data_IF_663190751601
#
_entry.id   IF_663190751601
#
_cell.length_a   1.000
_cell.length_b   1.000
_cell.length_c   1.000
_cell.angle_alpha   90.00
_cell.angle_beta   90.00
_cell.angle_gamma   90.00
#
_symmetry.space_group_name_H-M   'P 1'
#
loop_
_entity.id
_entity.type
_entity.pdbx_description
1 polymer ?
#
# COMPACT_ATOMS: atom_id res chain seq x y z
N UNK A 1 -17.06 22.66 0.07
CA UNK A 1 -15.78 22.82 -0.07
C UNK A 1 -15.11 22.15 0.85
N UNK A 2 -14.47 20.72 0.43
CA UNK A 2 -13.94 20.00 1.75
C UNK A 2 -12.97 20.86 1.79
N UNK A 3 -12.51 21.00 3.39
CA UNK A 3 -11.48 21.83 3.88
C UNK A 3 -10.04 20.83 3.55
N UNK A 4 -9.69 21.02 2.81
CA UNK A 4 -7.95 20.40 2.50
C UNK A 4 -7.46 20.18 3.94
N UNK A 5 -7.80 19.59 4.87
CA UNK A 5 -6.59 19.26 6.22
C UNK A 5 -5.56 20.06 5.81
N UNK A 6 -4.49 20.90 6.19
CA UNK A 6 -3.23 21.18 6.01
C UNK A 6 -2.62 20.16 6.18
N UNK A 7 -1.07 20.09 5.73
CA UNK A 7 -0.63 19.06 5.79
C UNK A 7 -0.15 19.48 7.61
N UNK A 8 0.49 18.10 8.45
CA UNK A 8 0.84 18.28 9.89
C UNK A 8 2.28 19.09 9.71
N UNK A 9 3.22 19.06 8.85
CA UNK A 9 4.49 19.37 8.11
C UNK A 9 4.70 19.72 6.97
N UNK A 10 5.61 20.07 6.30
CA UNK A 10 5.72 19.92 5.27
C UNK A 10 5.92 18.59 4.77
N UNK A 11 5.27 18.72 3.09
CA UNK A 11 4.62 17.67 2.36
C UNK A 11 5.72 17.99 1.01
N UNK A 12 6.35 17.80 0.66
CA UNK A 12 7.55 18.27 0.04
C UNK A 12 6.69 17.13 -1.47
N UNK A 13 6.79 15.72 -1.23
CA UNK A 13 5.99 14.75 -2.30
C UNK A 13 4.32 15.21 -2.90
N UNK A 14 3.37 16.16 -1.50
CA UNK A 14 1.77 16.20 -1.56
C UNK A 14 1.22 14.92 -0.99
N UNK A 15 1.60 14.33 -0.06
CA UNK A 15 1.19 12.66 0.06
C UNK A 15 0.02 13.13 0.73
N UNK A 16 -1.33 11.71 0.79
CA UNK A 16 -2.51 12.28 1.11
C UNK A 16 -3.39 10.78 1.15
N UNK A 17 -2.38 9.99 2.08
CA UNK A 17 -3.02 8.71 2.77
C UNK A 17 -2.79 7.64 1.42
N UNK A 18 -3.52 6.56 1.92
CA UNK A 18 -3.40 5.41 1.54
C UNK A 18 -4.21 5.61 0.12
N UNK A 19 -3.83 4.42 -1.08
CA UNK A 19 -4.54 4.42 -1.67
C UNK A 19 -5.31 2.96 -2.21
N UNK A 20 -3.94 1.98 -2.14
CA UNK A 20 -4.54 0.50 -2.49
C UNK A 20 -3.91 -0.18 -2.09
N UNK A 21 -3.61 -0.94 -1.92
CA UNK A 21 -2.90 -2.66 -1.32
C UNK A 21 -2.61 -3.50 -2.15
N UNK A 22 -1.94 -4.04 -2.98
CA UNK A 22 -1.69 -5.45 -3.68
C UNK A 22 -1.14 -6.26 -3.01
N UNK A 23 -1.60 -7.81 -3.51
CA UNK A 23 -1.44 -8.81 -2.67
C UNK A 23 -1.42 -9.51 -3.71
N UNK A 24 -0.12 -10.33 -4.08
CA UNK A 24 -0.34 -11.56 -4.57
C UNK A 24 0.40 -13.02 -3.49
N UNK A 25 -0.38 -14.16 -3.96
CA UNK A 25 -0.79 -15.31 -3.83
C UNK A 25 -0.37 -16.65 -4.35
N UNK A 26 0.31 -18.33 -4.39
CA UNK A 26 0.07 -18.78 -4.72
C UNK A 26 -1.48 -19.74 -4.77
N UNK A 27 -2.06 -19.38 -3.97
CA UNK A 27 -3.57 -19.75 -4.07
C UNK A 27 -3.86 -18.26 -4.33
N UNK A 28 -4.84 -17.76 -5.67
CA UNK A 28 -5.36 -16.20 -5.10
C UNK A 28 -6.96 -16.42 -4.93
N UNK A 29 -7.53 -17.53 -5.45
CA UNK A 29 -8.93 -17.91 -4.98
C UNK A 29 -9.08 -17.98 -3.34
N UNK A 30 -8.14 -19.02 -2.15
CA UNK A 30 -8.04 -18.69 -1.23
C UNK A 30 -8.44 -17.23 -0.37
N UNK A 31 -7.12 -16.46 -1.13
CA UNK A 31 -6.73 -14.97 -0.76
C UNK A 31 -8.50 -14.35 -0.96
N UNK A 32 -8.81 -14.40 -2.39
CA UNK A 32 -10.58 -14.50 -2.49
C UNK A 32 -11.39 -14.62 -1.44
N UNK A 33 -11.60 -15.77 -1.22
CA UNK A 33 -12.78 -16.24 -0.25
C UNK A 33 -12.25 -15.82 1.48
N UNK A 34 -10.80 -15.41 1.63
CA UNK A 34 -10.53 -15.09 3.42
C UNK A 34 -11.03 -13.63 3.21
N UNK A 35 -10.63 -12.94 2.16
CA UNK A 35 -11.39 -11.08 2.04
C UNK A 35 -13.17 -10.97 1.97
N UNK A 36 -13.53 -12.03 1.39
CA UNK A 36 -14.98 -12.02 1.49
C UNK A 36 -15.78 -12.75 2.92
N UNK A 37 -14.68 -12.86 3.89
CA UNK A 37 -14.76 -13.60 5.00
C UNK A 37 -15.25 -12.61 5.94
N UNK A 38 -13.64 -11.46 5.61
CA UNK A 38 -13.81 -10.06 6.15
C UNK A 38 -13.93 -9.19 5.62
N UNK A 39 -15.62 -9.29 4.87
CA UNK A 39 -16.59 -7.96 4.71
C UNK A 39 -16.09 -7.69 2.87
N UNK A 40 -14.75 -7.69 2.35
CA UNK A 40 -14.84 -7.34 1.19
C UNK A 40 -15.70 -7.86 0.61
N UNK A 41 -16.17 -7.55 -1.07
CA UNK A 41 -16.57 -7.69 -2.01
C UNK A 41 -15.46 -7.68 -3.71
N UNK A 42 -15.25 -8.64 -4.22
CA UNK A 42 -15.14 -8.16 -5.35
C UNK A 42 -15.89 -7.56 -6.30
N UNK A 43 -15.98 -6.13 -6.61
CA UNK A 43 -15.95 -5.05 -7.45
C UNK A 43 -15.80 -4.85 -8.72
N UNK A 44 -14.89 -5.23 -9.41
CA UNK A 44 -14.23 -5.34 -10.52
C UNK A 44 -13.09 -6.33 -11.12
N UNK A 45 -12.40 -6.31 -12.53
CA UNK A 45 -11.71 -6.94 -12.77
C UNK A 45 -10.83 -5.87 -13.55
N UNK A 46 -9.47 -6.21 -13.45
CA UNK A 46 -8.52 -5.32 -14.60
C UNK A 46 -8.97 -5.87 -15.68
N UNK A 47 -8.71 -4.79 -17.16
CA UNK A 47 -9.45 -5.08 -18.48
C UNK A 47 -8.73 -6.02 -19.12
N UNK A 48 -7.39 -6.07 -19.24
CA UNK A 48 -6.41 -7.04 -19.58
C UNK A 48 -5.43 -8.46 -19.02
N UNK A 49 -5.90 -7.81 -17.48
CA UNK A 49 -5.13 -8.81 -16.39
C UNK A 49 -5.86 -9.70 -15.47
N UNK A 50 -5.00 -10.64 -15.14
CA UNK A 50 -5.67 -11.63 -14.43
C UNK A 50 -5.93 -10.83 -13.14
N UNK A 51 -6.13 -9.63 -12.58
CA UNK A 51 -6.51 -8.71 -11.47
C UNK A 51 -7.72 -8.67 -10.93
N UNK A 52 -8.15 -8.82 -10.02
CA UNK A 52 -9.24 -7.94 -8.97
C UNK A 52 -9.29 -7.36 -8.08
N UNK A 53 -9.97 -6.39 -8.15
CA UNK A 53 -10.28 -5.36 -7.06
C UNK A 53 -11.70 -5.43 -6.09
N UNK A 54 -11.46 -5.83 -5.09
CA UNK A 54 -11.88 -5.87 -3.65
C UNK A 54 -11.87 -4.68 -2.87
N UNK A 55 -13.17 -4.51 -2.81
CA UNK A 55 -13.74 -3.26 -1.61
C UNK A 55 -14.55 -3.51 -0.56
N UNK A 56 -14.07 -2.80 0.24
CA UNK A 56 -15.16 -2.36 1.75
C UNK A 56 -15.17 -0.54 1.98
N UNK A 57 -15.67 0.01 2.75
CA UNK A 57 -15.54 0.92 3.10
C UNK A 57 -14.99 1.74 1.76
N UNK A 58 -14.04 2.44 2.27
CA UNK A 58 -12.60 3.13 1.55
C UNK A 58 -11.49 2.18 1.19
N UNK A 59 -11.66 0.96 1.41
CA UNK A 59 -10.14 0.42 1.22
C UNK A 59 -10.28 -0.35 0.09
N UNK A 60 -9.26 -0.47 -1.04
CA UNK A 60 -9.24 -1.15 -2.04
C UNK A 60 -7.91 -1.92 -1.95
N UNK A 61 -8.47 -3.65 -1.61
CA UNK A 61 -7.43 -4.00 -2.29
C UNK A 61 -7.55 -5.03 -4.00
N UNK A 62 -6.03 -4.84 -4.14
CA UNK A 62 -5.87 -5.86 -5.49
C UNK A 62 -5.23 -7.27 -4.66
N UNK A 63 -5.82 -8.49 -6.03
CA UNK A 63 -5.56 -9.04 -5.84
C UNK A 63 -4.84 -9.32 -7.26
N UNK A 64 -3.55 -9.63 -7.16
CA UNK A 64 -2.73 -10.25 -8.39
C UNK A 64 -2.55 -11.25 -9.18
N UNK A 65 -3.36 -11.62 -9.90
CA UNK A 65 -3.08 -13.36 -10.47
C UNK A 65 -2.35 -13.49 -11.87
N UNK A 66 -2.11 -11.99 -12.26
CA UNK A 66 -1.27 -11.98 -13.72
C UNK A 66 -0.63 -12.90 -13.80
N UNK A 67 -0.06 -14.12 -14.97
CA UNK A 67 0.56 -14.85 -14.73
C UNK A 67 1.97 -14.57 -15.19
N UNK A 68 3.16 -14.62 -15.27
CA UNK A 68 4.37 -14.20 -15.63
C UNK A 68 4.83 -12.93 -15.19
N UNK A 69 4.09 -12.37 -13.88
CA UNK A 69 4.29 -10.99 -13.36
C UNK A 69 5.43 -10.98 -12.56
N UNK A 70 5.47 -9.73 -12.17
CA UNK A 70 6.45 -9.05 -11.16
C UNK A 70 5.67 -9.42 -9.30
N UNK A 71 3.91 -9.55 -9.58
CA UNK A 71 3.40 -9.94 -8.22
C UNK A 71 3.70 -11.45 -8.02
N UNK A 72 3.37 -12.84 -9.18
CA UNK A 72 3.43 -13.59 -9.20
C UNK A 72 5.04 -14.39 -9.01
N UNK A 73 5.92 -13.66 -9.24
CA UNK A 73 7.16 -13.48 -8.70
C UNK A 73 7.46 -13.33 -7.36
N UNK A 74 7.05 -12.47 -6.92
CA UNK A 74 7.12 -11.82 -5.38
C UNK A 74 6.43 -13.40 -4.69
N UNK A 75 5.40 -14.10 -5.01
CA UNK A 75 4.41 -14.79 -3.97
C UNK A 75 5.15 -16.31 -4.11
N UNK A 76 6.02 -16.48 -5.43
CA UNK A 76 6.68 -17.50 -5.54
C UNK A 76 7.99 -17.29 -3.93
N UNK A 77 8.42 -16.52 -3.87
CA UNK A 77 8.98 -15.82 -2.97
C UNK A 77 8.58 -16.51 -1.32
N UNK A 78 7.63 -14.84 -1.31
CA UNK A 78 7.15 -14.45 0.18
C UNK A 78 5.59 -15.81 0.51
N UNK A 79 5.41 -16.55 -0.45
CA UNK A 79 3.85 -16.40 -0.35
C UNK A 79 2.96 -15.79 -0.73
N UNK A 80 1.74 -16.21 0.21
CA UNK A 80 0.72 -15.10 0.38
C UNK A 80 1.14 -13.83 1.19
N UNK A 81 0.92 -12.56 0.40
CA UNK A 81 1.91 -11.43 0.85
C UNK A 81 1.37 -10.46 0.17
N UNK A 82 2.20 -9.40 0.94
CA UNK A 82 1.67 -7.50 0.35
C UNK A 82 2.89 -7.79 -0.61
N UNK A 83 2.61 -7.38 -2.04
CA UNK A 83 3.70 -7.13 -2.78
C UNK A 83 4.20 -5.38 -3.31
N UNK A 84 2.72 -4.88 -3.46
CA UNK A 84 2.57 -3.42 -3.42
C UNK A 84 1.85 -2.37 -2.89
N UNK A 85 1.98 -1.67 -2.24
CA UNK A 85 1.03 -0.52 -1.80
C UNK A 85 1.23 0.59 -2.07
N UNK A 86 -0.38 1.54 -2.29
CA UNK A 86 -0.07 2.74 -3.20
C UNK A 86 -0.32 4.08 -2.41
N UNK A 87 0.28 4.98 -2.50
CA UNK A 87 0.13 6.27 -1.66
C UNK A 87 -0.25 7.26 -2.42
N UNK A 88 -1.30 8.13 -2.17
CA UNK A 88 -1.88 8.90 -2.88
C UNK A 88 -1.39 9.95 -2.94
N UNK A 89 -0.54 11.01 -3.60
CA UNK A 89 -0.12 11.85 -3.83
C UNK A 89 -0.54 13.28 -4.89
N UNK A 90 -0.19 14.50 -5.05
CA UNK A 90 -1.16 15.55 -5.37
C UNK A 90 -0.83 15.51 -7.03
N UNK A 91 0.66 14.96 -7.44
CA UNK A 91 0.89 14.93 -8.73
C UNK A 91 2.06 13.69 -8.45
N UNK A 92 1.58 12.56 -9.72
CA UNK A 92 2.42 11.80 -9.43
C UNK A 92 3.97 12.11 -10.13
N UNK A 93 4.05 12.58 -10.95
CA UNK A 93 4.83 12.83 -11.76
C UNK A 93 5.93 13.62 -10.92
N UNK A 94 5.92 14.58 -10.63
CA UNK A 94 6.61 15.59 -9.52
C UNK A 94 6.78 14.71 -8.74
N UNK A 95 5.90 14.14 -7.67
CA UNK A 95 6.36 12.95 -6.39
C UNK A 95 7.48 11.80 -6.71
N UNK A 96 6.89 11.15 -8.05
CA UNK A 96 8.55 10.64 -8.64
C UNK A 96 9.64 11.46 -8.63
N UNK A 97 9.54 12.60 -9.49
CA UNK A 97 10.59 12.47 -9.71
C UNK A 97 11.82 13.07 -8.36
N UNK A 98 10.75 13.61 -7.78
CA UNK A 98 11.61 14.37 -6.16
C UNK A 98 11.60 13.02 -5.43
N UNK A 99 11.32 11.90 -5.52
CA UNK A 99 11.64 10.55 -4.57
C UNK A 99 12.89 9.81 -5.72
N UNK A 100 13.24 10.25 -6.66
CA UNK A 100 14.43 9.66 -7.24
C UNK A 100 15.81 10.53 -6.97
N UNK A 101 15.85 12.02 -7.27
CA UNK A 101 16.18 12.69 -6.95
C UNK A 101 16.68 12.78 -5.16
N UNK A 102 15.86 12.06 -4.16
CA UNK A 102 16.09 11.78 -3.07
C UNK A 102 16.90 10.89 -2.78
N UNK A 103 17.09 9.58 -3.66
CA UNK A 103 17.79 8.52 -3.44
C UNK A 103 16.66 7.23 -3.67
N UNK A 104 15.42 6.96 -3.97
CA UNK A 104 14.61 6.27 -4.11
C UNK A 104 14.69 5.28 -5.31
N UNK A 105 14.51 3.91 -5.46
CA UNK A 105 14.88 3.70 -6.77
C UNK A 105 13.83 3.44 -7.58
N UNK A 106 13.68 4.04 -8.76
CA UNK A 106 12.73 4.89 -9.62
C UNK A 106 12.44 3.01 -10.45
N UNK A 107 11.48 2.32 -10.62
CA UNK A 107 10.81 1.03 -10.94
C UNK A 107 9.95 1.55 -12.66
N UNK A 108 10.87 1.06 -13.85
CA UNK A 108 10.36 1.06 -15.18
C UNK A 108 9.11 0.88 -15.20
N UNK A 109 8.18 1.21 -15.63
CA UNK A 109 6.76 0.47 -15.87
C UNK A 109 6.36 0.88 -17.18
N UNK A 110 5.77 -0.70 -17.60
CA UNK A 110 5.36 -0.85 -19.24
C UNK A 110 3.99 -1.44 -19.22
N UNK A 111 2.97 -0.30 -19.11
CA UNK A 111 1.63 -0.24 -19.19
C UNK A 111 1.34 -0.99 -20.58
N UNK A 112 -0.13 -1.73 -20.22
CA UNK A 112 -0.58 -2.24 -21.49
C UNK A 112 -1.45 -1.19 -22.49
N UNK A 113 -1.72 -1.30 -23.86
CA UNK A 113 -2.71 -0.76 -24.46
C UNK A 113 -4.00 -0.11 -23.15
N UNK A 114 -4.00 1.62 -23.37
CA UNK A 114 -5.25 2.16 -22.52
C UNK A 114 -5.14 1.65 -20.86
N UNK A 115 -4.24 1.36 -20.40
CA UNK A 115 -3.76 1.05 -19.15
C UNK A 115 -3.02 2.41 -18.75
N UNK A 116 -3.83 3.10 -17.34
CA UNK A 116 -2.29 3.99 -16.88
C UNK A 116 -0.67 3.86 -16.37
N UNK A 117 0.09 4.41 -17.06
CA UNK A 117 1.48 4.33 -16.97
C UNK A 117 1.17 4.72 -14.69
N UNK A 118 1.24 4.14 -14.09
CA UNK A 118 1.55 4.77 -13.05
C UNK A 118 2.51 4.80 -12.29
N UNK A 119 3.31 5.84 -11.55
CA UNK A 119 4.97 5.67 -11.32
C UNK A 119 4.96 4.74 -10.20
N UNK A 120 5.64 4.15 -10.08
CA UNK A 120 6.09 3.60 -8.62
C UNK A 120 7.78 3.69 -8.22
N UNK A 121 8.35 3.40 -6.97
CA UNK A 121 9.35 3.10 -6.57
C UNK A 121 9.76 1.87 -5.62
N UNK A 122 10.51 1.12 -5.66
CA UNK A 122 10.83 -0.05 -4.48
C UNK A 122 10.74 0.69 -3.31
N UNK A 123 10.03 -0.48 -2.32
CA UNK A 123 9.96 0.00 -0.88
C UNK A 123 10.97 -1.41 -0.32
N UNK A 124 10.11 -1.83 0.90
CA UNK A 124 10.22 -2.62 2.09
C UNK A 124 10.47 -3.89 0.61
N UNK A 125 11.63 -5.04 1.38
CA UNK A 125 12.01 -6.25 0.60
C UNK A 125 11.16 -6.43 -1.00
N UNK A 126 11.76 -5.56 -2.10
CA UNK A 126 11.64 -5.46 -3.26
C UNK A 126 10.22 -4.95 -3.57
N UNK A 127 9.46 -5.04 -2.74
CA UNK A 127 8.13 -4.56 -2.85
C UNK A 127 7.81 -3.40 -3.51
N UNK A 128 6.87 -2.76 -4.29
CA UNK A 128 6.61 -1.57 -4.79
C UNK A 128 5.98 -0.73 -3.77
N UNK A 129 6.11 0.84 -4.09
CA UNK A 129 5.38 1.75 -3.59
C UNK A 129 4.76 2.87 -4.89
N UNK A 130 3.17 2.18 -5.34
CA UNK A 130 2.87 3.40 -6.08
C UNK A 130 2.42 4.96 -5.84
N UNK A 131 2.37 5.64 -7.05
CA UNK A 131 2.27 7.43 -6.61
C UNK A 131 1.20 7.50 -7.30
N UNK A 132 -0.17 7.37 -6.86
CA UNK A 132 -1.46 8.12 -7.51
C UNK A 132 -2.00 9.20 -7.10
N UNK A 133 -1.90 10.11 -8.16
CA UNK A 133 -2.59 11.64 -8.37
C UNK A 133 -4.20 11.19 -9.07
N UNK A 134 -4.45 10.15 -9.47
CA UNK A 134 -6.24 9.88 -10.04
C UNK A 134 -7.23 9.32 -8.79
N UNK A 135 -7.62 9.94 -7.73
CA UNK A 135 -8.20 9.46 -6.56
C UNK A 135 -9.51 10.25 -6.60
N UNK A 136 -10.74 10.01 -5.68
CA UNK A 136 -12.12 10.80 -6.10
C UNK A 136 -11.44 11.82 -4.69
N UNK A 137 -11.50 13.41 -5.49
CA UNK A 137 -11.11 14.30 -4.52
C UNK A 137 -9.42 15.15 -5.01
N UNK A 138 -9.21 14.40 -5.76
CA UNK A 138 -7.87 14.94 -5.84
C UNK A 138 -7.79 15.93 -6.62
N UNK A 139 -7.22 17.01 -6.61
CA UNK A 139 -6.69 18.37 -6.90
C UNK A 139 -6.21 17.93 -8.92
N UNK A 140 -5.72 17.00 -9.14
CA UNK A 140 -5.42 16.63 -10.54
C UNK A 140 -6.07 15.78 -11.51
N UNK A 141 -7.43 16.09 -10.87
CA UNK A 141 -8.56 15.44 -12.11
C UNK A 141 -9.72 16.76 -12.59
N UNK A 142 -8.95 17.72 -12.50
CA UNK A 142 -9.79 18.73 -13.36
C UNK A 142 -10.67 18.73 -12.96
N UNK A 143 -11.51 18.54 -11.85
CA UNK A 143 -12.83 18.74 -11.32
C UNK A 143 -14.04 17.28 -11.58
N UNK A 144 -13.27 16.30 -12.39
CA UNK A 144 -13.70 15.09 -12.27
C UNK A 144 -13.94 14.29 -11.43
N UNK A 145 -14.50 13.03 -10.98
CA UNK A 145 -14.46 12.43 -9.79
C UNK A 145 -13.85 10.91 -10.48
N UNK A 146 -12.96 10.80 -11.77
CA UNK A 146 -12.21 9.66 -12.34
C UNK A 146 -11.07 9.27 -11.40
N UNK A 147 -11.37 7.58 -11.08
CA UNK A 147 -10.47 7.04 -10.37
C UNK A 147 -9.36 6.25 -11.38
N UNK A 148 -8.10 5.77 -10.97
CA UNK A 148 -7.35 4.74 -11.64
C UNK A 148 -8.64 3.54 -12.19
N UNK A 149 -9.19 3.10 -11.19
CA UNK A 149 -10.03 1.74 -11.22
C UNK A 149 -11.39 2.03 -12.53
N UNK A 150 -11.50 3.35 -12.64
CA UNK A 150 -12.71 4.03 -13.64
C UNK A 150 -12.00 3.45 -15.09
N UNK A 151 -10.50 3.69 -15.15
CA UNK A 151 -9.51 3.40 -15.97
C UNK A 151 -9.49 2.23 -16.69
N UNK A 152 -8.61 1.45 -15.81
CA UNK A 152 -8.07 0.13 -15.93
C UNK A 152 -8.86 -1.04 -15.57
N UNK A 153 -10.27 -0.71 -14.81
CA UNK A 153 -11.01 -1.69 -14.26
C UNK A 153 -12.24 -1.85 -14.76
N UNK A 154 -12.93 -3.22 -14.60
CA UNK A 154 -14.43 -2.92 -15.57
C UNK A 154 -15.34 -3.91 -14.33
N UNK A 155 -16.27 -3.44 -13.89
CA UNK A 155 -17.33 -4.00 -12.43
C UNK A 155 -17.43 -5.26 -13.44
N UNK A 156 -17.72 -6.23 -12.25
CA UNK A 156 -18.40 -7.54 -12.18
C UNK A 156 -19.80 -7.21 -12.61
N UNK A 157 -20.09 -8.62 -13.44
CA UNK A 157 -21.78 -8.55 -13.72
C UNK A 157 -22.41 -8.51 -12.34
N UNK A 158 -23.48 -7.57 -12.65
CA UNK A 158 -24.37 -7.73 -11.33
C UNK A 158 -23.78 -7.12 -9.96
N UNK A 159 -22.96 -6.82 -9.86
CA UNK A 159 -22.06 -6.11 -8.94
C UNK A 159 -22.05 -4.48 -9.49
N UNK A 160 -22.92 -3.89 -7.90
CA UNK A 160 -22.89 -2.22 -7.74
C UNK A 160 -22.09 -2.04 -6.85
N UNK A 161 -20.79 -1.78 -7.16
CA UNK A 161 -19.72 -0.99 -6.36
C UNK A 161 -19.86 0.28 -5.28
N UNK A 162 -20.90 0.59 -5.56
CA UNK A 162 -21.48 1.72 -4.91
C UNK A 162 -22.71 1.22 -4.10
N UNK A 163 -23.20 0.31 -3.75
CA UNK A 163 -23.93 -0.21 -3.03
C UNK A 163 -23.94 -0.50 -1.74
N UNK A 164 -24.79 -0.28 -0.59
CA UNK A 164 -24.84 0.25 0.59
C UNK A 164 -24.01 -1.48 1.22
N UNK A 165 -24.38 -2.10 0.59
CA UNK A 165 -23.96 -3.81 1.13
C UNK A 165 -22.37 -3.58 0.62
N UNK A 166 -21.77 -3.27 -0.30
CA UNK A 166 -20.57 -3.11 -0.87
C UNK A 166 -19.55 -2.16 0.39
N UNK A 167 -20.44 -0.89 0.35
CA UNK A 167 -19.94 -0.01 1.16
C UNK A 167 -19.61 -0.35 2.74
N UNK A 168 -20.72 -0.75 3.05
CA UNK A 168 -21.04 -1.00 4.13
C UNK A 168 -19.81 -2.21 4.39
N UNK A 169 -19.97 -3.89 4.18
CA UNK A 169 -19.48 -4.65 4.31
C UNK A 169 -19.50 -4.89 6.07
N UNK A 170 -18.40 -5.46 6.39
CA UNK A 170 -18.29 -5.89 8.15
C UNK A 170 -17.89 -4.52 8.87
N UNK A 171 -17.90 -3.11 8.28
CA UNK A 171 -17.84 -1.97 8.65
C UNK A 171 -16.23 -1.33 8.66
N UNK A 172 -15.32 -1.96 8.02
CA UNK A 172 -14.48 -1.28 7.69
C UNK A 172 -14.33 -0.72 7.03
N UNK A 173 -13.51 1.22 7.49
CA UNK A 173 -13.73 2.32 6.76
C UNK A 173 -12.49 2.55 5.99
N UNK A 174 -11.28 2.43 6.83
CA UNK A 174 -10.15 2.75 6.26
C UNK A 174 -8.57 2.19 6.51
N UNK A 175 -7.82 2.36 5.72
CA UNK A 175 -6.66 1.83 5.86
C UNK A 175 -5.90 2.76 6.90
N UNK A 176 -5.64 2.30 8.43
CA UNK A 176 -5.57 3.10 9.68
C UNK A 176 -3.69 3.40 9.60
N UNK A 177 -2.84 2.11 9.32
CA UNK A 177 -1.52 1.81 9.21
C UNK A 177 -1.05 0.37 8.90
N UNK A 178 0.05 0.12 8.41
CA UNK A 178 0.95 -1.05 8.10
C UNK A 178 1.60 -1.34 8.91
N UNK A 179 2.52 -2.26 9.02
CA UNK A 179 3.51 -2.76 9.91
C UNK A 179 4.56 -3.16 9.23
N UNK A 180 6.23 -2.93 9.06
CA UNK A 180 7.25 -3.48 8.68
C UNK A 180 8.17 -4.34 9.38
N UNK A 181 8.02 -5.29 9.67
CA UNK A 181 9.00 -5.95 10.45
C UNK A 181 10.51 -6.24 9.43
N UNK A 182 11.35 -5.59 10.21
CA UNK A 182 12.80 -5.70 9.51
C UNK A 182 13.93 -6.98 10.17
N UNK A 183 14.99 -6.92 10.08
CA UNK A 183 15.70 -7.78 10.26
C UNK A 183 16.44 -7.01 11.06
N UNK A 184 17.81 -7.26 12.23
CA UNK A 184 18.08 -6.59 13.33
C UNK A 184 19.28 -5.49 12.65
N UNK A 185 19.31 -4.59 13.15
CA UNK A 185 20.37 -3.71 12.87
C UNK A 185 19.49 -2.33 11.39
N UNK A 186 18.44 -2.85 10.98
CA UNK A 186 17.73 -1.95 9.88
C UNK A 186 16.48 -1.73 9.89
N UNK A 187 16.32 -1.13 11.66
CA UNK A 187 15.11 -0.20 11.87
C UNK A 187 15.24 1.28 11.65
N UNK A 188 16.46 1.86 11.86
CA UNK A 188 17.43 3.30 10.84
C UNK A 188 17.02 3.34 9.84
N UNK A 189 17.46 2.61 9.10
CA UNK A 189 17.82 2.62 7.32
C UNK A 189 16.35 2.59 6.86
N UNK A 190 15.02 1.79 7.64
CA UNK A 190 13.78 2.03 6.59
C UNK A 190 13.35 3.23 7.36
N UNK A 191 13.60 4.02 8.37
CA UNK A 191 12.94 5.20 9.20
C UNK A 191 13.90 6.20 8.36
N UNK A 192 15.16 6.37 8.45
CA UNK A 192 15.92 7.05 7.63
C UNK A 192 15.34 7.24 5.49
N UNK A 193 15.28 5.93 4.69
CA UNK A 193 14.17 5.71 3.61
C UNK A 193 12.69 6.34 3.87
N UNK A 194 12.19 6.60 4.48
CA UNK A 194 10.62 7.42 4.63
C UNK A 194 10.95 8.60 4.94
N UNK A 195 11.62 8.83 6.27
CA UNK A 195 12.11 10.16 6.55
C UNK A 195 12.91 11.18 5.40
N UNK A 196 13.47 10.15 4.69
CA UNK A 196 14.47 11.19 3.40
C UNK A 196 13.21 11.34 2.63
N UNK A 197 12.69 9.89 1.36
CA UNK A 197 12.17 10.00 0.36
C UNK A 197 10.54 11.46 0.93
N UNK A 198 9.89 11.19 2.05
CA UNK A 198 8.45 11.18 2.03
C UNK A 198 8.27 12.69 3.19
N UNK A 199 9.58 12.64 3.37
CA UNK A 199 9.57 13.65 5.00
C UNK A 199 8.04 12.98 5.89
N UNK A 200 8.78 11.80 6.41
CA UNK A 200 8.00 11.22 7.26
C UNK A 200 8.95 11.74 8.45
N UNK A 201 8.33 11.65 9.57
CA UNK A 201 9.16 11.68 11.27
C UNK A 201 8.23 10.63 12.50
N UNK A 202 9.26 10.21 13.45
CA UNK A 202 9.35 9.33 13.86
C UNK A 202 8.21 10.07 15.04
N UNK A 203 7.29 9.77 15.39
CA UNK A 203 6.25 10.38 16.06
C UNK A 203 6.74 9.94 17.59
N UNK A 204 6.65 8.59 17.92
CA UNK A 204 7.04 7.63 18.76
C UNK A 204 7.80 6.42 18.57
N UNK A 205 9.22 5.85 20.00
CA UNK A 205 9.56 5.26 19.72
C UNK A 205 8.99 4.22 21.00
N UNK A 206 9.13 2.60 20.63
CA UNK A 206 8.64 1.87 22.17
C UNK A 206 10.24 0.76 21.69
N UNK A 207 10.16 0.79 23.10
CA UNK A 207 10.95 -0.16 23.84
C UNK A 207 9.99 -1.43 24.37
N UNK A 208 9.56 -2.52 24.37
CA UNK A 208 8.92 -3.83 24.27
C UNK A 208 9.28 -5.26 25.11
N UNK A 209 9.98 -4.67 26.65
CA UNK A 209 9.46 -6.39 27.07
C UNK A 209 8.87 -7.17 27.67
N UNK A 210 8.50 -7.98 26.63
CA UNK A 210 7.65 -9.14 27.09
C UNK A 210 7.99 -10.35 28.09
N UNK A 211 7.58 -10.82 28.49
CA UNK A 211 8.13 -11.75 29.54
C UNK A 211 9.05 -12.46 29.25
N UNK A 212 9.34 -13.06 27.71
CA UNK A 212 10.25 -14.25 27.41
C UNK A 212 11.37 -13.57 25.86
N UNK A 213 10.39 -12.44 25.40
CA UNK A 213 11.16 -11.70 23.87
C UNK A 213 11.10 -10.72 24.16
N UNK A 214 11.96 -9.66 23.41
CA UNK A 214 11.51 -8.18 22.89
C UNK A 214 11.34 -7.89 21.80
N UNK A 215 10.87 -6.63 21.39
CA UNK A 215 10.95 -5.93 20.10
C UNK A 215 10.96 -4.11 20.21
N UNK A 216 12.11 -3.27 19.83
CA UNK A 216 11.63 -1.93 19.24
C UNK A 216 10.88 -1.65 18.11
N UNK A 217 10.46 -0.99 18.47
CA UNK A 217 9.18 -0.11 17.42
C UNK A 217 9.89 1.61 17.29
N UNK A 218 9.60 1.57 15.92
CA UNK A 218 9.40 3.43 15.46
C UNK A 218 8.30 3.57 14.44
N UNK A 219 7.69 4.10 15.36
CA UNK A 219 5.93 4.85 14.50
C UNK A 219 6.43 6.02 13.61
N UNK A 220 6.50 5.24 12.55
CA UNK A 220 6.63 6.64 11.26
C UNK A 220 5.41 7.43 10.83
N UNK A 221 5.35 8.46 10.53
CA UNK A 221 3.87 9.35 10.12
C UNK A 221 4.41 10.19 8.99
N UNK A 222 3.55 9.88 8.14
CA UNK A 222 3.65 11.07 6.97
C UNK A 222 3.52 12.42 7.72
N UNK A 223 3.19 12.95 6.29
CA UNK A 223 3.23 14.81 6.72
C UNK A 223 1.71 15.21 6.61
N UNK A 224 1.22 14.52 5.70
CA UNK A 224 -0.47 14.35 5.65
C UNK A 224 -1.74 13.65 6.68
N UNK A 225 -0.37 12.92 7.73
CA UNK A 225 -1.20 12.21 9.04
C UNK A 225 -1.75 11.28 8.71
N UNK A 226 -2.21 10.91 7.43
CA UNK A 226 -3.04 9.62 7.08
C UNK A 226 -2.37 8.48 6.58
N UNK A 227 -0.42 8.38 6.52
CA UNK A 227 0.07 7.51 6.63
C UNK A 227 1.17 6.65 7.68
N UNK A 228 0.88 5.64 8.40
CA UNK A 228 1.32 5.38 9.19
C UNK A 228 2.09 3.57 9.10
N UNK A 229 3.48 3.64 9.55
CA UNK A 229 4.16 2.99 9.03
C UNK A 229 4.99 2.57 10.38
N UNK A 230 4.42 1.41 11.59
CA UNK A 230 5.72 1.01 12.69
C UNK A 230 6.44 0.07 11.87
N UNK A 231 8.05 0.77 12.34
CA UNK A 231 9.02 -0.39 11.74
C UNK A 231 9.51 -1.19 12.87
N UNK A 232 9.41 -2.10 12.90
CA UNK A 232 9.38 -3.62 13.69
C UNK A 232 10.90 -3.83 14.04
N UNK A 233 11.70 -4.74 14.74
CA UNK A 233 12.94 -4.68 15.11
C UNK A 233 13.24 -5.79 16.33
N UNK A 234 13.64 -6.94 16.09
CA UNK A 234 13.70 -8.21 16.90
C UNK A 234 14.98 -7.34 17.93
N UNK A 235 14.69 -7.71 19.19
CA UNK A 235 16.08 -7.72 20.30
C UNK A 235 16.22 -9.23 20.73
N UNK A 236 16.13 -9.92 20.45
CA UNK A 236 16.63 -11.69 20.75
C UNK A 236 16.09 -12.26 19.44
N UNK A 237 16.59 -13.25 19.23
CA UNK A 237 16.70 -14.77 18.01
C UNK A 237 15.40 -15.44 18.17
N UNK A 238 14.19 -15.30 18.90
CA UNK A 238 13.10 -15.71 19.65
C UNK A 238 11.68 -15.02 19.32
N UNK A 239 11.64 -13.86 19.17
CA UNK A 239 10.42 -13.06 19.00
C UNK A 239 10.21 -13.36 17.94
N UNK A 240 9.11 -12.78 18.17
CA UNK A 240 7.62 -12.82 16.80
C UNK A 240 8.17 -12.15 15.43
N UNK A 241 9.18 -11.26 15.70
CA UNK A 241 9.65 -10.97 13.99
C UNK A 241 10.46 -11.68 13.83
N UNK A 242 11.19 -12.38 14.37
CA UNK A 242 12.33 -13.00 14.42
C UNK A 242 11.56 -14.42 13.20
N UNK A 243 10.46 -15.13 13.84
CA UNK A 243 9.28 -15.98 13.56
C UNK A 243 8.79 -15.39 12.25
N UNK A 244 8.69 -14.00 11.66
CA UNK A 244 8.27 -13.84 10.87
C UNK A 244 8.97 -13.80 10.06
N UNK A 245 10.27 -12.88 9.76
CA UNK A 245 11.45 -13.04 8.52
C UNK A 245 12.03 -14.17 8.64
N UNK A 246 11.76 -15.62 9.38
CA UNK A 246 11.92 -17.27 9.02
C UNK A 246 11.08 -17.11 8.27
N UNK A 247 10.08 -17.13 8.28
CA UNK A 247 8.94 -17.71 7.62
C UNK A 247 8.82 -16.92 6.27
N UNK A 248 9.09 -15.80 6.12
CA UNK A 248 8.79 -14.56 5.15
C UNK A 248 9.76 -14.83 3.97
N UNK A 249 9.66 -15.44 3.40
CA UNK A 249 10.62 -15.88 2.36
C UNK A 249 10.44 -16.60 0.82
#
# INVERSE_FOLDING_TARGET
MANAIASLWDNPLGTDGFEFIEYAAPDPAALGRLFAELGFTAIARHRSKNVLLYRQGAINFIVNAEPDSFAQSFARVHGPSICAIAFRVHDAALAYKKAVEQGAWGVENHPGPMELNIPAIKGIGDSLIYLVDRYPGSSANAGTNVSIYDIDFVTLPGVDAHSESVVKGAGLTYIDHLTHNVHRGRMDEWADFYSRIFNFREIRYFDIEGKLTGLKSKAMTSPCGKIRIPINESTDDKSQIQEYLVAYR
#
